data_IF_637307654174
#
_entry.id   IF_637307654174
#
_cell.length_a   1.000
_cell.length_b   1.000
_cell.length_c   1.000
_cell.angle_alpha   90.00
_cell.angle_beta   90.00
_cell.angle_gamma   90.00
#
_symmetry.space_group_name_H-M   'P 1'
#
loop_
_entity.id
_entity.type
_entity.pdbx_description
1 polymer ?
#
# COMPACT_ATOMS: atom_id res chain seq x y z
N UNK A 1 17.12 -12.18 -10.77
CA UNK A 1 17.12 -11.22 -9.80
C UNK A 1 16.26 -11.89 -8.72
N UNK A 2 16.75 -11.14 -7.82
CA UNK A 2 16.35 -12.20 -6.23
C UNK A 2 15.04 -11.17 -5.89
N UNK A 3 13.67 -11.28 -5.54
CA UNK A 3 12.87 -10.69 -4.84
C UNK A 3 12.94 -10.65 -3.76
N UNK A 4 13.74 -11.07 -2.99
CA UNK A 4 14.05 -10.85 -1.50
C UNK A 4 15.13 -9.79 -1.54
N UNK A 5 16.05 -9.56 -2.16
CA UNK A 5 16.97 -8.72 -2.34
C UNK A 5 16.29 -7.36 -2.81
N UNK A 6 15.20 -7.16 -3.70
CA UNK A 6 14.87 -5.91 -3.80
C UNK A 6 13.92 -5.36 -2.29
N UNK A 7 13.34 -6.69 -1.84
CA UNK A 7 12.16 -6.34 -1.22
C UNK A 7 13.08 -5.82 0.04
N UNK A 8 14.33 -6.30 0.29
CA UNK A 8 15.35 -6.00 1.32
C UNK A 8 15.47 -4.26 1.72
N UNK A 9 15.55 -4.10 0.26
CA UNK A 9 16.05 -2.70 -0.09
C UNK A 9 15.10 -1.84 0.02
N UNK A 10 13.89 -2.10 -0.71
CA UNK A 10 12.99 -1.51 -0.66
C UNK A 10 12.34 -1.28 1.39
N UNK A 11 12.40 -2.12 2.05
CA UNK A 11 11.94 -2.12 3.50
C UNK A 11 13.16 -1.43 4.51
N UNK A 12 14.65 -1.28 3.75
CA UNK A 12 14.95 -0.15 4.17
C UNK A 12 15.00 1.35 3.55
N UNK A 13 14.47 1.26 2.87
CA UNK A 13 14.09 2.94 2.44
C UNK A 13 12.77 3.54 3.29
N UNK A 14 11.83 2.45 3.38
CA UNK A 14 10.78 2.27 4.15
C UNK A 14 10.98 3.01 5.09
N UNK A 15 11.71 2.53 6.12
CA UNK A 15 11.99 2.44 7.21
C UNK A 15 12.28 4.27 7.34
N UNK A 16 13.58 4.48 7.22
CA UNK A 16 13.79 5.96 6.55
C UNK A 16 12.72 6.58 6.45
N UNK A 17 12.17 6.81 5.44
CA UNK A 17 11.26 7.42 5.37
C UNK A 17 9.96 7.54 6.45
N UNK A 18 9.57 6.58 6.83
CA UNK A 18 8.80 6.28 8.19
C UNK A 18 9.47 7.22 9.68
N UNK A 19 11.01 7.01 9.47
CA UNK A 19 11.52 7.70 10.50
C UNK A 19 11.45 9.51 10.36
N UNK A 20 11.87 10.10 9.34
CA UNK A 20 11.77 11.43 8.06
C UNK A 20 10.42 11.88 9.05
N UNK A 21 9.32 11.30 8.66
CA UNK A 21 7.92 11.71 8.78
C UNK A 21 7.39 11.04 10.18
N UNK A 22 8.58 10.83 11.20
CA UNK A 22 7.98 9.94 12.89
C UNK A 22 7.27 11.03 13.43
N UNK A 23 7.04 12.42 13.22
CA UNK A 23 6.23 13.43 14.05
C UNK A 23 5.22 13.48 13.52
N UNK A 24 4.76 12.90 12.37
CA UNK A 24 3.75 13.10 11.61
C UNK A 24 1.87 12.66 11.99
N UNK A 25 1.38 13.01 12.09
CA UNK A 25 0.44 12.09 12.82
C UNK A 25 -0.15 11.37 11.86
N UNK A 26 -0.71 9.81 11.87
CA UNK A 26 -1.06 9.48 10.67
C UNK A 26 -0.25 9.47 9.17
N UNK A 27 0.82 8.80 9.31
CA UNK A 27 1.51 8.44 8.28
C UNK A 27 1.42 7.57 6.99
N UNK A 28 1.45 7.89 5.69
CA UNK A 28 0.99 6.66 5.05
C UNK A 28 1.52 5.32 4.61
N UNK A 29 2.39 5.55 5.38
CA UNK A 29 3.25 4.15 5.05
C UNK A 29 2.93 2.87 5.17
N UNK A 30 2.71 2.14 5.11
CA UNK A 30 2.03 0.22 5.59
C UNK A 30 3.51 -0.33 4.61
N UNK A 31 3.27 -1.66 5.48
CA UNK A 31 3.69 -2.75 4.70
C UNK A 31 2.65 -3.87 4.29
N UNK A 32 2.19 -4.09 2.94
CA UNK A 32 1.46 -4.87 2.66
C UNK A 32 2.08 -6.39 2.41
N UNK A 33 1.81 -7.66 3.26
CA UNK A 33 2.16 -8.96 3.13
C UNK A 33 0.68 -9.59 1.92
N UNK A 34 1.79 -10.14 1.35
CA UNK A 34 1.20 -11.02 -0.06
C UNK A 34 2.01 -12.51 -0.43
N UNK A 35 1.27 -13.11 -1.15
CA UNK A 35 1.32 -13.95 -1.66
C UNK A 35 1.88 -14.39 -2.83
N UNK A 36 3.07 -14.94 -3.46
CA UNK A 36 3.38 -15.19 -4.97
C UNK A 36 2.47 -15.82 -5.42
N UNK A 37 1.51 -15.17 -6.82
CA UNK A 37 0.41 -15.83 -7.05
C UNK A 37 1.00 -17.42 -8.05
N UNK A 38 2.81 -17.24 -8.18
CA UNK A 38 2.94 -19.16 -8.78
C UNK A 38 3.79 -19.33 -7.75
N UNK A 39 4.75 -18.69 -6.90
CA UNK A 39 6.07 -19.32 -5.99
C UNK A 39 4.80 -19.63 -4.31
N UNK A 40 4.34 -19.35 -4.24
CA UNK A 40 3.17 -19.37 -2.93
C UNK A 40 4.77 -18.94 -2.34
N UNK A 41 5.45 -17.67 -1.82
CA UNK A 41 6.41 -17.68 -0.89
C UNK A 41 5.27 -16.52 -0.56
N UNK A 42 5.52 -16.11 0.73
CA UNK A 42 5.25 -14.44 1.21
C UNK A 42 6.23 -13.73 0.98
N UNK A 43 6.15 -12.30 1.03
CA UNK A 43 6.32 -10.91 0.69
C UNK A 43 5.82 -9.94 1.06
N UNK A 44 6.41 -9.21 1.45
CA UNK A 44 6.19 -7.62 1.96
C UNK A 44 6.76 -6.76 1.07
N UNK A 45 5.82 -5.75 1.29
CA UNK A 45 6.13 -4.83 -0.13
C UNK A 45 5.53 -3.06 0.31
N UNK A 46 6.30 -2.19 0.79
CA UNK A 46 5.79 -0.90 1.32
C UNK A 46 5.48 -0.09 0.07
N UNK A 47 4.05 0.38 0.78
CA UNK A 47 2.79 0.82 0.14
C UNK A 47 2.46 2.31 0.75
N UNK A 48 1.73 3.00 -0.05
CA UNK A 48 1.31 3.78 0.42
C UNK A 48 -0.25 4.12 0.50
N UNK A 49 -0.76 4.27 1.87
CA UNK A 49 -2.37 4.29 2.08
C UNK A 49 -2.85 5.35 3.36
N UNK A 50 -4.03 5.52 3.56
CA UNK A 50 -4.97 5.75 3.87
C UNK A 50 -6.19 5.60 4.28
N UNK A 51 -6.45 5.19 5.98
CA UNK A 51 -7.76 4.80 6.30
C UNK A 51 -9.28 5.70 5.97
N UNK A 52 -9.39 4.68 5.19
CA UNK A 52 -11.15 5.36 5.00
C UNK A 52 -12.37 4.33 5.21
N UNK A 53 -12.98 5.06 6.21
CA UNK A 53 -14.43 4.41 6.72
C UNK A 53 -13.88 2.85 7.09
N UNK A 54 -14.30 1.78 6.41
CA UNK A 54 -14.25 0.66 7.24
C UNK A 54 -12.60 -0.31 6.39
N UNK A 55 -11.77 0.28 5.71
CA UNK A 55 -10.91 -0.21 5.31
C UNK A 55 -9.85 1.27 5.32
N UNK A 56 -9.13 0.64 4.22
CA UNK A 56 -7.93 1.27 3.47
C UNK A 56 -8.10 2.01 1.92
N UNK A 57 -7.59 3.14 1.35
CA UNK A 57 -7.29 3.63 0.05
C UNK A 57 -5.83 3.23 -0.11
N UNK A 58 -5.54 2.78 -1.10
CA UNK A 58 -4.38 2.64 -1.40
C UNK A 58 -4.02 3.15 -2.73
N UNK A 59 -2.57 3.96 -2.83
CA UNK A 59 -2.19 4.50 -3.82
C UNK A 59 -1.04 3.28 -4.59
N UNK A 60 -1.52 3.21 -6.09
CA UNK A 60 -0.87 2.84 -7.00
C UNK A 60 0.28 3.40 -7.36
N UNK A 61 1.26 3.63 -6.58
CA UNK A 61 2.28 5.11 -7.37
C UNK A 61 3.05 4.27 -8.54
N UNK A 62 3.05 2.97 -8.72
CA UNK A 62 3.75 2.13 -9.82
C UNK A 62 2.88 1.49 -10.79
N UNK A 63 1.59 1.98 -10.13
CA UNK A 63 0.33 1.59 -11.30
C UNK A 63 0.11 0.15 -11.27
N UNK A 64 -1.20 -0.39 -11.96
CA UNK A 64 -2.02 -1.83 -11.40
C UNK A 64 -0.98 -3.22 -12.12
N UNK A 65 0.08 -2.43 -12.41
CA UNK A 65 0.89 -3.87 -13.38
C UNK A 65 2.09 -4.32 -12.59
N UNK A 66 2.42 -3.66 -11.06
CA UNK A 66 3.46 -4.23 -10.32
C UNK A 66 2.58 -5.75 -9.85
N UNK A 67 3.77 -6.63 -9.43
CA UNK A 67 3.86 -7.91 -8.93
C UNK A 67 3.18 -7.99 -7.36
N UNK A 68 2.84 -6.96 -6.83
CA UNK A 68 2.27 -7.07 -5.39
C UNK A 68 0.92 -6.94 -5.28
N UNK A 69 0.35 -6.05 -6.65
CA UNK A 69 -1.17 -5.47 -6.92
C UNK A 69 -1.36 -6.99 -6.99
N UNK A 70 -1.00 -7.64 -7.97
CA UNK A 70 -1.56 -9.16 -9.01
C UNK A 70 -1.63 -9.81 -8.26
N UNK A 71 -0.29 -10.09 -7.30
CA UNK A 71 -0.62 -11.31 -6.47
C UNK A 71 -1.71 -10.96 -5.75
N UNK A 72 -1.71 -9.70 -4.59
CA UNK A 72 -3.37 -9.69 -3.80
C UNK A 72 -4.28 -9.66 -4.60
N UNK A 73 -4.48 -9.47 -5.79
CA UNK A 73 -5.66 -9.18 -6.99
C UNK A 73 -6.33 -10.97 -6.69
N UNK A 74 -4.68 -12.09 -6.91
CA UNK A 74 -4.83 -13.21 -7.41
C UNK A 74 -5.55 -14.11 -6.09
N UNK A 75 -5.00 -13.87 -4.88
CA UNK A 75 -5.34 -14.16 -3.40
C UNK A 75 -6.73 -13.88 -2.74
N UNK A 76 -7.06 -12.60 -3.32
CA UNK A 76 -8.46 -11.92 -2.76
C UNK A 76 -8.46 -11.08 -1.63
N UNK A 77 -7.40 -11.25 -1.40
CA UNK A 77 -7.11 -9.88 -0.10
C UNK A 77 -5.58 -10.14 0.14
N UNK A 78 -5.53 -9.62 1.41
CA UNK A 78 -4.11 -9.08 2.08
C UNK A 78 -3.95 -8.74 3.30
N UNK A 79 -2.93 -9.11 3.68
CA UNK A 79 -2.75 -8.35 4.79
C UNK A 79 -2.01 -7.25 5.16
N UNK A 80 -2.59 -5.88 5.92
CA UNK A 80 -1.50 -4.64 5.87
C UNK A 80 -1.26 -4.86 7.10
N UNK A 81 0.78 -4.25 7.54
CA UNK A 81 0.51 -3.55 8.76
C UNK A 81 1.02 -1.82 8.60
N UNK A 82 0.17 -1.62 9.67
CA UNK A 82 0.45 0.48 9.71
C UNK A 82 0.42 0.74 11.06
N UNK A 83 0.96 1.49 11.65
CA UNK A 83 1.09 1.99 12.62
C UNK A 83 1.27 0.87 13.69
N UNK A 84 1.74 -0.12 13.89
CA UNK A 84 2.29 -1.34 14.57
C UNK A 84 0.81 -2.21 14.80
N UNK A 85 -0.08 -2.08 13.40
CA UNK A 85 -1.72 -2.81 13.58
C UNK A 85 -1.50 -3.85 12.32
N UNK A 86 -1.65 -4.77 12.35
CA UNK A 86 -2.28 -5.75 11.57
C UNK A 86 -3.62 -5.84 10.94
N UNK A 87 -3.58 -5.76 9.73
CA UNK A 87 -5.58 -5.13 9.31
C UNK A 87 -5.34 -6.73 8.19
N UNK A 88 -6.71 -7.56 8.33
CA UNK A 88 -7.21 -8.72 6.95
C UNK A 88 -7.96 -7.82 6.40
N UNK A 89 -7.66 -7.62 4.98
CA UNK A 89 -8.31 -6.68 3.70
C UNK A 89 -8.70 -7.80 3.06
N UNK A 90 -10.01 -7.41 2.25
CA UNK A 90 -10.89 -8.45 1.08
C UNK A 90 -10.02 -7.42 -0.12
N UNK A 91 -10.82 -8.36 -1.30
CA UNK A 91 -10.27 -7.92 -2.46
C UNK A 91 -10.32 -6.41 -2.74
N UNK A 92 -8.97 -5.97 -3.38
CA UNK A 92 -8.68 -4.59 -4.13
C UNK A 92 -10.18 -3.81 -5.08
N UNK A 93 -11.00 -3.10 -5.05
CA UNK A 93 -11.29 -2.32 -5.27
C UNK A 93 -10.99 -0.99 -6.12
N UNK A 94 -11.06 -0.53 -7.35
CA UNK A 94 -10.46 0.42 -7.82
C UNK A 94 -11.38 1.71 -7.67
N UNK A 95 -11.09 2.67 -7.29
CA UNK A 95 -11.75 4.13 -6.84
C UNK A 95 -11.12 4.82 -8.26
N UNK A 96 -11.96 6.08 -8.30
CA UNK A 96 -11.40 6.96 -9.26
C UNK A 96 -10.48 7.81 -8.03
N UNK A 97 -9.60 8.63 -9.42
CA UNK A 97 -8.57 9.75 -8.43
C UNK A 97 -9.11 10.57 -7.52
N UNK A 98 -9.97 11.39 -8.27
CA UNK A 98 -10.81 12.25 -6.99
C UNK A 98 -10.68 11.35 -5.53
N UNK A 99 -11.67 10.88 -5.23
CA UNK A 99 -11.84 9.80 -4.23
C UNK A 99 -10.59 9.34 -3.59
N UNK A 100 -9.74 9.05 -4.59
CA UNK A 100 -8.62 8.22 -4.02
C UNK A 100 -7.41 9.60 -3.20
N UNK A 101 -7.20 10.94 -4.02
CA UNK A 101 -6.40 11.80 -3.68
C UNK A 101 -7.37 12.38 -2.58
N UNK A 102 -8.28 12.52 -2.22
CA UNK A 102 -9.16 13.06 -1.52
C UNK A 102 -9.03 12.73 0.14
N UNK A 103 -8.58 11.19 -0.10
CA UNK A 103 -8.36 10.30 0.98
C UNK A 103 -7.04 10.96 1.84
N UNK A 104 -6.18 11.52 1.11
CA UNK A 104 -5.16 11.62 1.69
C UNK A 104 -4.74 13.27 2.22
N UNK A 105 -3.91 13.41 3.31
CA UNK A 105 -4.33 15.05 3.91
C UNK A 105 -2.75 15.34 3.15
N UNK A 106 -2.63 17.25 3.50
CA UNK A 106 -1.34 17.66 3.13
C UNK A 106 -0.64 17.22 4.16
N UNK A 107 0.95 17.02 3.69
CA UNK A 107 1.36 17.32 2.19
C UNK A 107 1.44 16.19 1.63
N UNK A 108 0.85 15.10 1.71
CA UNK A 108 0.50 13.53 1.36
C UNK A 108 -0.33 13.62 -0.03
N UNK A 109 -1.01 14.68 -0.28
CA UNK A 109 -2.05 14.49 -1.48
C UNK A 109 -0.81 14.96 -2.57
N UNK A 110 -0.45 16.51 -2.09
CA UNK A 110 0.41 16.96 -3.28
C UNK A 110 1.38 16.23 -3.75
N UNK A 111 1.93 15.40 -2.71
CA UNK A 111 3.38 14.60 -2.98
C UNK A 111 2.65 13.39 -4.17
N UNK A 112 1.61 12.89 -4.18
CA UNK A 112 0.88 11.91 -5.00
C UNK A 112 1.02 12.28 -6.19
N UNK A 113 0.14 13.74 -6.04
CA UNK A 113 -0.04 14.54 -7.57
C UNK A 113 1.25 15.02 -8.61
N UNK A 114 1.99 14.92 -7.22
CA UNK A 114 3.74 15.45 -8.00
C UNK A 114 3.96 13.98 -8.66
N UNK A 115 4.04 13.35 -8.10
CA UNK A 115 4.04 11.75 -8.21
C UNK A 115 3.63 11.31 -9.87
N UNK A 116 2.22 11.95 -10.03
CA UNK A 116 1.73 11.42 -11.10
C UNK A 116 0.71 10.23 -10.74
N UNK A 117 0.23 9.94 -9.88
CA UNK A 117 -0.59 8.74 -9.18
C UNK A 117 -1.84 8.78 -9.88
N UNK A 118 -2.13 8.10 -11.21
CA UNK A 118 -3.54 7.68 -11.15
C UNK A 118 -4.25 6.91 -11.01
N UNK A 119 -3.53 5.62 -10.17
CA UNK A 119 -4.70 4.86 -10.11
C UNK A 119 -4.68 4.55 -8.54
N UNK A 120 -5.67 4.19 -7.95
CA UNK A 120 -5.93 3.69 -6.37
C UNK A 120 -7.12 3.17 -6.28
N UNK A 121 -6.58 2.00 -4.91
CA UNK A 121 -7.53 1.20 -4.47
C UNK A 121 -8.66 1.17 -3.34
N UNK A 122 -9.02 1.04 -3.15
CA UNK A 122 -10.04 0.48 -1.89
C UNK A 122 -10.13 -0.88 -1.40
N UNK A 123 -9.43 -1.25 -0.10
CA UNK A 123 -9.30 -2.54 0.55
C UNK A 123 -10.33 -2.20 1.58
N UNK A 124 -11.38 -3.50 1.84
CA UNK A 124 -12.06 -2.97 2.96
C UNK A 124 -11.84 -4.43 4.06
N UNK A 125 -12.38 -3.88 5.34
CA UNK A 125 -11.44 -5.15 6.42
C UNK A 125 -12.58 -6.11 6.40
N UNK A 126 -11.96 -7.76 6.62
CA UNK A 126 -12.52 -8.83 6.68
C UNK A 126 -12.99 -8.76 7.72
N UNK A 127 -14.41 -8.95 7.32
CA UNK A 127 -15.67 -9.30 8.56
C UNK A 127 -15.42 -11.11 9.12
#
# INVERSE_FOLDING_TARGET
MSHNRIRAFNKHYFNRLVHRFAGVSRTPFALIRHVGRRSGKSYETPIIVMPLDNGFVIALTYGPEVDWYRNVQAAGGARLLWHHNEYALKQPEPIDITTGLSAFPTPFRQILGVLGTQHFVRMSYET
#
